data_IF_731458343094
#
_entry.id   IF_731458343094
#
_cell.length_a   1.000
_cell.length_b   1.000
_cell.length_c   1.000
_cell.angle_alpha   90.00
_cell.angle_beta   90.00
_cell.angle_gamma   90.00
#
_symmetry.space_group_name_H-M   'P 1'
#
loop_
_entity.id
_entity.type
_entity.pdbx_description
1 polymer ?
#
# COMPACT_ATOMS: atom_id res chain seq x y z
N UNK A 1 -4.46 -29.82 4.34
CA UNK A 1 -4.91 -29.16 4.13
C UNK A 1 -5.23 -28.38 2.85
N UNK A 2 -5.70 -28.49 2.43
CA UNK A 2 -5.75 -28.45 0.76
C UNK A 2 -6.38 -26.74 0.20
N UNK A 3 -5.38 -26.16 -0.26
CA UNK A 3 -5.32 -24.71 -0.29
C UNK A 3 -5.86 -24.28 -1.80
N UNK A 4 -7.06 -23.53 -1.51
CA UNK A 4 -8.04 -23.39 -2.65
C UNK A 4 -7.20 -22.56 -3.90
N UNK A 5 -6.34 -23.31 -5.02
CA UNK A 5 -6.30 -22.55 -6.11
C UNK A 5 -7.52 -21.62 -6.44
N UNK A 6 -7.07 -20.28 -6.12
CA UNK A 6 -8.36 -19.09 -6.24
C UNK A 6 -8.17 -18.97 -7.52
N UNK A 7 -9.25 -19.49 -8.25
CA UNK A 7 -9.76 -19.19 -10.02
C UNK A 7 -9.60 -17.85 -10.06
N UNK A 8 -8.87 -16.79 -9.94
CA UNK A 8 -8.88 -15.22 -10.11
C UNK A 8 -8.21 -15.46 -11.79
N UNK A 9 -8.12 -14.57 -11.96
CA UNK A 9 -7.78 -14.07 -13.74
C UNK A 9 -6.38 -13.48 -13.46
N UNK A 10 -6.09 -13.35 -12.48
CA UNK A 10 -4.62 -12.37 -12.48
C UNK A 10 -4.65 -12.93 -10.72
N UNK A 11 -3.80 -13.58 -10.56
CA UNK A 11 -3.35 -14.39 -9.50
C UNK A 11 -2.25 -13.74 -8.21
N UNK A 12 -1.36 -13.26 -9.54
CA UNK A 12 -0.33 -12.92 -9.04
C UNK A 12 -0.76 -11.26 -8.08
N UNK A 13 -1.81 -10.89 -8.01
CA UNK A 13 -2.52 -9.48 -7.45
C UNK A 13 -2.51 -9.72 -6.35
N UNK A 14 -2.74 -10.84 -5.97
CA UNK A 14 -3.30 -11.22 -4.78
C UNK A 14 -2.54 -12.16 -3.75
N UNK A 15 -1.72 -11.74 -2.40
CA UNK A 15 -1.02 -12.54 -1.62
C UNK A 15 -1.97 -12.77 -0.44
N UNK A 16 -1.68 -13.88 0.40
CA UNK A 16 -1.63 -14.08 1.53
C UNK A 16 -1.04 -13.88 3.06
N UNK A 17 -1.75 -13.57 3.91
CA UNK A 17 -0.96 -13.47 5.10
C UNK A 17 0.43 -13.23 5.30
N UNK A 18 0.41 -15.01 5.02
CA UNK A 18 1.54 -15.62 5.15
C UNK A 18 3.10 -15.40 3.97
N UNK A 19 2.38 -15.13 3.07
CA UNK A 19 3.18 -14.28 1.91
C UNK A 19 4.01 -12.71 2.88
N UNK A 20 2.99 -11.85 2.96
CA UNK A 20 3.49 -10.59 3.46
C UNK A 20 4.93 -11.04 4.91
N UNK A 21 4.05 -11.65 5.74
CA UNK A 21 4.90 -11.99 6.52
C UNK A 21 6.56 -12.50 6.34
N UNK A 22 6.30 -13.19 5.44
CA UNK A 22 8.04 -13.63 5.20
C UNK A 22 8.39 -12.25 4.10
N UNK A 23 8.27 -11.26 3.63
CA UNK A 23 8.66 -10.40 2.68
C UNK A 23 8.46 -9.14 3.53
N UNK A 24 8.64 -9.45 4.49
CA UNK A 24 8.70 -7.44 5.24
C UNK A 24 10.03 -7.00 5.55
N UNK A 25 11.74 -7.69 5.33
CA UNK A 25 12.95 -7.34 4.77
C UNK A 25 12.70 -7.47 3.35
N UNK A 26 12.23 -7.51 2.46
CA UNK A 26 12.45 -7.62 1.15
C UNK A 26 12.89 -6.15 0.55
N UNK A 27 14.09 -6.13 0.06
CA UNK A 27 13.98 -4.45 -0.50
C UNK A 27 12.86 -4.08 -1.45
N UNK A 28 12.64 -5.00 -2.27
CA UNK A 28 11.49 -4.71 -3.31
C UNK A 28 10.08 -5.16 -3.38
N UNK A 29 9.56 -5.26 -1.76
CA UNK A 29 8.70 -4.61 -1.29
C UNK A 29 7.97 -3.81 0.03
N UNK A 30 6.97 -2.95 -0.91
CA UNK A 30 6.61 -2.19 0.47
C UNK A 30 5.36 -2.08 0.65
N UNK A 31 5.16 -2.86 2.05
CA UNK A 31 4.01 -2.98 2.22
C UNK A 31 2.69 -1.27 2.79
N UNK A 32 1.68 -1.36 2.18
CA UNK A 32 1.17 0.11 2.49
C UNK A 32 0.14 0.00 2.93
N UNK A 33 -0.42 0.75 4.03
CA UNK A 33 -1.86 0.58 4.97
C UNK A 33 -2.89 1.85 3.91
N UNK A 34 -4.20 1.53 3.95
CA UNK A 34 -4.86 2.50 3.42
C UNK A 34 -5.99 1.92 3.93
N UNK A 35 -6.69 2.97 4.82
CA UNK A 35 -7.98 2.59 5.67
C UNK A 35 -9.04 4.19 5.21
N UNK A 36 -10.03 3.78 5.94
CA UNK A 36 -11.30 4.88 5.92
C UNK A 36 -10.62 5.68 6.73
N UNK A 37 -10.42 5.44 8.09
CA UNK A 37 -9.99 6.13 9.25
C UNK A 37 -8.41 5.93 9.34
N UNK A 38 -7.71 6.53 8.53
CA UNK A 38 -6.31 6.15 8.27
C UNK A 38 -5.49 6.24 9.54
N UNK A 39 -5.39 7.50 10.45
CA UNK A 39 -4.40 7.85 11.54
C UNK A 39 -5.13 7.15 12.53
N UNK A 40 -6.00 6.92 13.06
CA UNK A 40 -6.70 6.51 13.60
C UNK A 40 -6.31 4.89 14.02
N UNK A 41 -6.78 3.81 12.86
CA UNK A 41 -6.45 2.71 12.81
C UNK A 41 -5.14 2.28 12.64
N UNK A 42 -3.97 3.26 11.86
CA UNK A 42 -2.78 2.85 11.77
C UNK A 42 -1.72 2.96 12.78
N UNK A 43 -2.72 4.29 13.86
CA UNK A 43 -1.56 4.36 15.14
C UNK A 43 -2.16 3.70 16.10
N UNK A 44 -3.38 2.95 16.10
CA UNK A 44 -3.81 1.75 17.04
C UNK A 44 -2.91 0.57 16.69
N UNK A 45 -2.35 -0.03 16.07
CA UNK A 45 -1.30 -0.86 15.12
C UNK A 45 -1.27 -1.28 13.86
N UNK A 46 -0.02 -1.50 13.34
CA UNK A 46 -0.02 -1.78 11.83
C UNK A 46 1.19 -2.61 11.76
N UNK A 47 1.21 -2.83 10.27
CA UNK A 47 2.34 -4.33 10.07
C UNK A 47 3.78 -3.76 10.04
N UNK A 48 4.55 -4.28 10.68
CA UNK A 48 5.60 -3.88 10.81
C UNK A 48 6.31 -2.97 9.26
N UNK A 49 7.07 -1.84 9.34
CA UNK A 49 7.56 -1.72 8.39
C UNK A 49 6.84 -0.45 7.13
N UNK A 50 5.32 -0.77 7.44
CA UNK A 50 4.25 -0.26 6.36
C UNK A 50 4.29 0.79 6.53
N UNK A 51 3.87 1.77 5.61
CA UNK A 51 3.82 3.18 5.03
C UNK A 51 2.10 3.02 5.14
N UNK A 52 1.56 4.85 6.09
CA UNK A 52 0.26 4.79 5.65
C UNK A 52 0.41 5.65 4.81
N UNK A 53 -0.71 5.86 3.58
CA UNK A 53 -1.35 6.20 2.68
C UNK A 53 -2.57 7.19 3.10
N UNK A 54 -2.83 8.21 3.75
CA UNK A 54 -3.62 9.05 4.18
C UNK A 54 -4.96 8.96 3.06
N UNK A 55 -6.24 8.64 2.20
CA UNK A 55 -6.86 8.59 1.10
C UNK A 55 -7.61 10.25 1.60
N UNK A 56 -7.73 10.67 1.84
CA UNK A 56 -8.27 11.90 2.09
C UNK A 56 -7.26 13.19 1.91
N UNK A 57 -5.79 13.11 2.07
CA UNK A 57 -4.80 14.07 2.18
C UNK A 57 -3.91 13.82 1.33
N UNK A 58 -3.57 12.67 0.99
CA UNK A 58 -2.30 11.95 0.31
C UNK A 58 -2.80 11.85 -1.27
N UNK A 59 -4.05 11.29 -1.31
CA UNK A 59 -4.22 10.86 -2.70
C UNK A 59 -5.57 11.73 -3.45
N UNK A 60 -5.67 12.95 -2.61
CA UNK A 60 -6.37 13.61 -3.86
C UNK A 60 -5.86 15.63 -3.76
N UNK A 61 -6.18 15.95 -4.91
CA UNK A 61 -5.64 17.14 -4.96
C UNK A 61 -6.56 18.11 -3.90
N UNK A 62 -5.41 18.93 -3.57
CA UNK A 62 -5.83 19.94 -2.08
C UNK A 62 -6.61 20.72 -2.41
N UNK A 63 -6.87 21.05 -4.07
CA UNK A 63 -8.05 22.38 -4.16
C UNK A 63 -9.32 21.85 -5.06
N UNK A 64 -9.07 21.22 -5.67
CA UNK A 64 -10.47 20.77 -6.55
C UNK A 64 -10.53 19.40 -6.20
N UNK A 65 -11.77 18.49 -6.34
CA UNK A 65 -12.45 17.01 -6.95
C UNK A 65 -12.05 16.39 -7.79
N UNK A 66 -10.28 16.39 -7.39
CA UNK A 66 -9.73 15.40 -8.42
C UNK A 66 -8.41 14.71 -7.48
N UNK A 67 -7.89 14.15 -8.41
CA UNK A 67 -6.49 12.82 -7.79
C UNK A 67 -5.03 13.68 -7.97
N UNK A 68 -3.95 13.23 -7.51
CA UNK A 68 -3.08 13.72 -7.44
C UNK A 68 -2.28 13.72 -9.04
N UNK A 69 -1.91 14.79 -9.30
CA UNK A 69 -1.07 15.01 -10.58
C UNK A 69 0.30 13.84 -10.55
N UNK A 70 0.62 13.43 -11.93
CA UNK A 70 1.49 12.67 -11.98
C UNK A 70 2.95 12.90 -11.12
N UNK A 71 3.14 14.51 -11.32
CA UNK A 71 4.62 14.57 -10.14
C UNK A 71 4.03 14.67 -8.92
N UNK A 72 3.17 14.81 -8.39
CA UNK A 72 2.76 14.96 -6.85
C UNK A 72 2.62 13.29 -6.59
N UNK A 73 1.67 12.63 -7.34
CA UNK A 73 2.01 11.35 -7.21
C UNK A 73 3.37 10.50 -6.80
N UNK A 74 4.62 10.94 -8.09
CA UNK A 74 5.70 10.68 -7.98
C UNK A 74 6.01 10.82 -7.01
N UNK A 75 6.15 12.23 -6.26
CA UNK A 75 7.00 12.63 -4.66
C UNK A 75 6.36 12.23 -3.85
N UNK A 76 5.14 11.56 -3.69
CA UNK A 76 4.54 11.03 -2.71
C UNK A 76 4.97 9.37 -2.86
N UNK A 77 4.86 8.65 -3.53
CA UNK A 77 5.61 7.77 -3.74
C UNK A 77 6.96 7.17 -3.23
N UNK A 78 7.93 8.60 -4.02
CA UNK A 78 9.38 8.71 -3.67
C UNK A 78 9.26 8.72 -2.08
N UNK A 79 8.73 9.69 -1.45
CA UNK A 79 9.13 9.88 -0.07
C UNK A 79 8.76 8.69 0.72
N UNK A 80 7.67 7.77 0.24
CA UNK A 80 7.47 6.57 1.27
C UNK A 80 8.03 5.74 0.55
N UNK A 81 9.13 5.68 -0.24
CA UNK A 81 10.28 4.39 -0.97
C UNK A 81 9.38 3.29 -1.61
N UNK A 82 8.55 3.84 -2.42
CA UNK A 82 7.99 2.98 -3.53
C UNK A 82 8.41 3.96 -5.00
N UNK A 83 9.09 2.51 -5.51
CA UNK A 83 10.22 3.12 -6.88
C UNK A 83 9.59 2.05 -7.93
N UNK A 84 10.13 2.50 -9.16
CA UNK A 84 9.68 1.48 -9.90
C UNK A 84 10.11 -0.25 -10.23
N UNK A 85 10.97 0.05 -9.14
CA UNK A 85 11.34 -1.79 -8.67
C UNK A 85 11.03 -2.34 -7.18
N UNK A 86 10.18 -1.29 -6.96
CA UNK A 86 10.14 -1.93 -5.25
C UNK A 86 8.55 -2.16 -5.49
#
# INVERSE_FOLDING_TARGET
MQVLEKDYSHPETLVDTDWVSRHLSDSTVRVAEVDYDPVANYSSGHVPGAVLFDWKKDLNDPLTRDILSKTQLEELLGKNGVTNDT
#
